data_IF_631205403871
#
_entry.id   IF_631205403871
#
_cell.length_a   1.000
_cell.length_b   1.000
_cell.length_c   1.000
_cell.angle_alpha   90.00
_cell.angle_beta   90.00
_cell.angle_gamma   90.00
#
_symmetry.space_group_name_H-M   'P 1'
#
loop_
_entity.id
_entity.type
_entity.pdbx_description
1 polymer ?
#
# COMPACT_ATOMS: atom_id res chain seq x y z
N UNK A 1 1.73 -16.48 -29.25
CA UNK A 1 1.41 -15.78 -28.29
C UNK A 1 1.75 -14.92 -27.84
N UNK A 2 1.34 -13.72 -27.66
CA UNK A 2 1.56 -12.62 -27.41
C UNK A 2 1.61 -12.37 -25.52
N UNK A 3 3.12 -12.16 -25.34
CA UNK A 3 3.00 -11.84 -23.59
C UNK A 3 3.23 -10.64 -23.34
N UNK A 4 1.67 -10.36 -22.82
CA UNK A 4 1.17 -8.85 -22.65
C UNK A 4 2.14 -8.20 -21.38
N UNK A 5 2.94 -7.41 -21.70
CA UNK A 5 3.34 -6.81 -20.31
C UNK A 5 2.75 -6.25 -18.77
N UNK A 6 2.95 -6.65 -18.04
CA UNK A 6 1.99 -6.08 -16.76
C UNK A 6 1.02 -7.75 -16.39
N UNK A 7 1.20 -8.56 -17.09
CA UNK A 7 0.10 -9.91 -16.32
C UNK A 7 0.87 -10.23 -15.46
N UNK A 8 0.74 -10.97 -14.52
CA UNK A 8 1.17 -11.37 -13.37
C UNK A 8 1.76 -13.21 -13.45
N UNK A 9 2.63 -13.69 -13.00
CA UNK A 9 3.48 -14.80 -13.52
C UNK A 9 2.31 -15.94 -12.56
N UNK A 10 3.24 -16.89 -13.28
CA UNK A 10 2.42 -18.16 -12.54
C UNK A 10 2.37 -18.30 -11.16
N UNK A 11 1.65 -19.25 -10.60
CA UNK A 11 1.76 -19.30 -8.92
C UNK A 11 3.14 -20.02 -8.95
N UNK A 12 3.66 -20.76 -9.88
CA UNK A 12 5.00 -21.98 -9.86
C UNK A 12 5.95 -21.03 -10.03
N UNK A 13 6.09 -19.99 -10.08
CA UNK A 13 7.18 -18.49 -10.43
C UNK A 13 7.31 -18.20 -9.16
N UNK A 14 5.87 -17.37 -8.95
CA UNK A 14 5.99 -17.01 -7.14
C UNK A 14 6.26 -18.05 -6.08
N UNK A 15 5.93 -18.95 -6.17
CA UNK A 15 6.55 -19.91 -5.40
C UNK A 15 7.97 -20.29 -5.17
N UNK A 16 8.38 -20.12 -6.48
CA UNK A 16 9.95 -20.71 -6.15
C UNK A 16 10.27 -19.44 -5.80
N UNK A 17 10.14 -18.12 -6.55
CA UNK A 17 10.91 -16.75 -5.91
C UNK A 17 10.79 -16.79 -4.19
N UNK A 18 9.76 -16.93 -3.68
CA UNK A 18 9.22 -17.05 -2.09
C UNK A 18 10.08 -17.94 -1.73
N UNK A 19 10.42 -19.14 -1.99
CA UNK A 19 11.42 -19.96 -1.54
C UNK A 19 12.64 -19.68 -1.61
N UNK A 20 13.33 -19.46 -2.66
CA UNK A 20 14.98 -18.64 -2.81
C UNK A 20 14.67 -17.53 -1.84
N UNK A 21 14.19 -16.52 -1.86
CA UNK A 21 14.19 -15.84 -0.82
C UNK A 21 13.97 -15.86 0.76
N UNK A 22 12.84 -16.87 1.14
CA UNK A 22 13.05 -17.18 2.42
C UNK A 22 14.31 -18.06 2.87
N UNK A 23 14.90 -18.68 1.61
CA UNK A 23 16.31 -19.70 2.18
C UNK A 23 17.49 -18.86 1.86
N UNK A 24 17.55 -17.28 1.63
CA UNK A 24 18.40 -16.88 1.41
C UNK A 24 19.57 -16.44 2.41
N UNK A 25 19.21 -15.60 3.28
CA UNK A 25 19.62 -15.60 4.43
C UNK A 25 18.71 -15.35 5.73
N UNK A 26 19.63 -16.13 6.70
CA UNK A 26 18.63 -15.64 8.17
C UNK A 26 18.42 -14.84 8.62
N UNK A 27 18.96 -13.25 8.48
CA UNK A 27 18.58 -12.00 9.04
C UNK A 27 17.08 -11.59 8.24
N UNK A 28 16.97 -12.38 7.12
CA UNK A 28 15.38 -11.95 6.74
C UNK A 28 14.21 -12.86 7.30
N UNK A 29 13.73 -12.28 7.80
CA UNK A 29 12.42 -12.09 9.10
C UNK A 29 11.31 -12.38 8.52
N UNK A 30 10.36 -11.83 7.35
CA UNK A 30 9.84 -12.10 6.38
C UNK A 30 9.61 -11.53 5.53
N UNK A 31 8.96 -12.42 4.62
CA UNK A 31 8.30 -12.01 3.00
C UNK A 31 7.70 -11.11 2.96
N UNK A 32 7.59 -9.98 3.03
CA UNK A 32 6.17 -9.04 3.08
C UNK A 32 5.37 -9.21 1.51
N UNK A 33 5.59 -9.32 0.54
CA UNK A 33 5.28 -8.76 -0.61
C UNK A 33 5.87 -9.36 -1.63
N UNK A 34 5.42 -10.63 -2.39
CA UNK A 34 6.10 -11.00 -3.93
C UNK A 34 5.16 -10.74 -5.05
N UNK A 35 5.86 -10.47 -6.15
CA UNK A 35 5.30 -9.88 -7.57
C UNK A 35 6.27 -10.19 -8.34
N UNK A 36 5.65 -10.92 -9.32
CA UNK A 36 5.99 -11.16 -10.75
C UNK A 36 5.45 -10.88 -11.52
N UNK A 37 6.30 -9.96 -12.98
CA UNK A 37 4.97 -9.48 -13.96
C UNK A 37 5.99 -10.51 -15.48
N UNK A 38 4.95 -10.56 -16.63
CA UNK A 38 5.98 -10.87 -17.74
C UNK A 38 6.23 -9.73 -18.43
N UNK A 39 7.68 -9.75 -18.68
CA UNK A 39 8.32 -8.86 -19.27
C UNK A 39 8.79 -9.39 -20.47
N UNK A 40 8.29 -9.56 -21.85
CA UNK A 40 9.15 -10.48 -23.06
C UNK A 40 8.55 -11.97 -22.59
N UNK A 41 9.18 -12.61 -22.58
CA UNK A 41 9.32 -14.23 -22.53
C UNK A 41 10.15 -14.36 -21.29
N UNK A 42 10.10 -14.13 -20.31
CA UNK A 42 10.68 -13.69 -19.00
C UNK A 42 9.95 -12.92 -17.79
N UNK A 43 10.26 -12.83 -16.85
CA UNK A 43 9.67 -12.12 -15.60
C UNK A 43 10.65 -11.02 -14.69
N UNK A 44 9.81 -10.04 -14.61
CA UNK A 44 10.03 -9.16 -14.04
C UNK A 44 9.44 -9.33 -12.72
N UNK A 45 10.75 -9.35 -11.48
CA UNK A 45 10.19 -9.99 -9.83
C UNK A 45 10.30 -8.68 -9.35
N UNK A 46 9.67 -8.73 -8.30
CA UNK A 46 9.42 -7.87 -7.19
C UNK A 46 9.40 -8.29 -5.86
N UNK A 47 10.58 -8.20 -5.19
CA UNK A 47 10.16 -8.73 -3.37
C UNK A 47 10.53 -7.82 -2.17
N UNK A 48 9.66 -7.58 -1.40
CA UNK A 48 10.14 -6.93 -0.07
C UNK A 48 9.97 -7.65 0.89
N UNK A 49 10.88 -7.69 1.54
CA UNK A 49 11.69 -8.39 2.33
C UNK A 49 11.91 -7.48 3.65
N UNK A 50 11.29 -8.14 5.02
CA UNK A 50 11.96 -7.66 6.59
C UNK A 50 12.96 -7.86 6.91
N UNK A 51 13.65 -6.92 7.72
CA UNK A 51 14.70 -6.93 8.44
C UNK A 51 15.10 -6.13 9.47
N UNK A 52 15.25 -6.80 10.69
CA UNK A 52 15.74 -6.06 11.89
C UNK A 52 16.12 -4.48 11.89
N UNK A 53 15.16 -3.61 12.14
CA UNK A 53 15.57 -1.95 12.46
C UNK A 53 16.69 -1.81 13.00
N UNK A 54 17.32 -2.51 14.12
CA UNK A 54 18.77 -2.17 14.19
C UNK A 54 19.73 -2.88 13.74
N UNK A 55 19.60 -3.19 12.57
CA UNK A 55 20.46 -3.75 11.39
C UNK A 55 21.59 -2.52 11.04
N UNK A 56 22.28 -2.45 11.03
CA UNK A 56 23.01 -1.44 9.31
C UNK A 56 22.54 -1.50 8.46
N UNK A 57 22.52 0.10 8.08
CA UNK A 57 22.20 0.00 6.49
C UNK A 57 23.29 -1.00 5.51
N UNK A 58 24.22 -0.74 5.40
CA UNK A 58 25.57 -1.62 4.64
C UNK A 58 24.92 -2.95 4.95
N UNK A 59 24.47 -3.90 5.95
CA UNK A 59 24.19 -4.91 6.03
C UNK A 59 23.06 -5.39 5.04
N UNK A 60 22.11 -5.18 5.12
CA UNK A 60 20.69 -5.20 4.65
C UNK A 60 20.97 -4.32 3.33
N UNK A 61 21.69 -3.55 2.93
CA UNK A 61 22.22 -3.78 1.47
C UNK A 61 22.41 -4.73 1.05
N UNK A 62 23.76 -5.23 1.84
CA UNK A 62 24.66 -6.10 1.21
C UNK A 62 23.85 -7.39 1.10
N UNK A 63 22.47 -7.92 2.12
CA UNK A 63 21.90 -9.08 1.85
C UNK A 63 20.94 -9.13 0.81
N UNK A 64 20.34 -7.87 0.60
CA UNK A 64 19.36 -7.64 -0.58
C UNK A 64 20.01 -7.60 -1.99
N UNK A 65 21.10 -7.38 -1.85
CA UNK A 65 21.79 -7.00 -2.92
C UNK A 65 22.28 -8.73 -3.43
N UNK A 66 22.75 -9.42 -2.69
CA UNK A 66 22.71 -10.24 -2.96
C UNK A 66 21.62 -11.47 -3.20
N UNK A 67 20.38 -11.29 -2.76
CA UNK A 67 19.17 -11.85 -2.67
C UNK A 67 18.70 -11.07 -4.34
N UNK A 68 18.97 -10.09 -4.96
CA UNK A 68 18.83 -9.41 -6.09
C UNK A 68 19.62 -10.79 -7.08
N UNK A 69 20.52 -10.44 -6.77
CA UNK A 69 21.70 -10.94 -7.72
C UNK A 69 21.57 -12.68 -8.09
N UNK A 70 20.70 -13.37 -6.70
CA UNK A 70 20.48 -14.70 -6.70
C UNK A 70 18.68 -15.18 -7.87
N UNK A 71 18.20 -14.16 -7.68
CA UNK A 71 17.16 -14.27 -8.25
C UNK A 71 17.08 -13.58 -9.76
N UNK A 72 17.83 -12.81 -9.85
CA UNK A 72 18.26 -12.78 -11.88
C UNK A 72 19.48 -13.66 -12.20
N UNK A 73 19.68 -14.35 -11.51
CA UNK A 73 20.48 -15.94 -11.75
C UNK A 73 19.20 -16.88 -11.89
N UNK A 74 18.13 -17.07 -11.67
CA UNK A 74 16.89 -17.94 -12.27
C UNK A 74 16.94 -17.69 -13.55
N UNK A 75 16.73 -18.75 -14.61
CA UNK A 75 16.65 -18.92 -16.02
C UNK A 75 15.11 -17.70 -16.73
N UNK A 76 13.96 -17.90 -15.37
CA UNK A 76 12.79 -17.18 -15.51
C UNK A 76 12.81 -15.68 -16.00
N UNK A 77 13.92 -15.44 -14.88
CA UNK A 77 13.87 -13.52 -14.17
C UNK A 77 14.81 -12.94 -14.82
N UNK A 78 14.15 -11.82 -16.06
CA UNK A 78 15.10 -10.75 -16.78
C UNK A 78 15.75 -9.66 -15.87
N UNK A 79 15.12 -9.62 -14.76
CA UNK A 79 15.26 -8.82 -13.82
C UNK A 79 14.35 -8.96 -12.06
N UNK A 80 15.37 -8.27 -10.96
CA UNK A 80 14.77 -8.35 -10.01
C UNK A 80 14.74 -7.25 -9.29
N UNK A 81 14.02 -6.69 -8.84
CA UNK A 81 14.35 -5.84 -7.24
C UNK A 81 13.92 -6.27 -6.10
N UNK A 82 14.70 -6.14 -4.91
CA UNK A 82 14.36 -6.37 -3.18
C UNK A 82 14.35 -5.25 -3.07
N UNK A 83 13.07 -5.02 -1.75
CA UNK A 83 13.00 -3.73 -1.15
C UNK A 83 13.52 -4.56 0.09
N UNK A 84 13.86 -3.64 1.01
CA UNK A 84 13.83 -4.02 2.33
C UNK A 84 13.19 -2.57 3.78
N UNK A 85 12.48 -3.48 4.08
CA UNK A 85 11.61 -2.68 5.28
C UNK A 85 12.13 -3.02 6.74
N UNK A 86 11.76 -2.36 7.58
CA UNK A 86 11.50 -2.80 8.91
C UNK A 86 10.59 -2.84 9.73
N UNK A 87 9.39 -2.76 9.21
CA UNK A 87 8.14 -2.81 9.40
C UNK A 87 7.07 -3.38 8.35
N UNK A 88 6.19 -4.13 9.05
CA UNK A 88 5.23 -4.93 7.88
C UNK A 88 3.87 -4.66 7.99
N UNK A 89 3.25 -3.95 8.85
CA UNK A 89 2.33 -3.36 8.98
C UNK A 89 2.07 -2.00 7.83
N UNK A 90 2.61 -1.78 7.27
CA UNK A 90 2.19 -0.76 5.57
C UNK A 90 0.88 -0.19 6.16
N UNK A 91 0.79 1.09 6.77
CA UNK A 91 0.32 1.82 6.91
C UNK A 91 0.23 2.63 5.54
N UNK A 92 -1.08 2.41 5.01
CA UNK A 92 -1.40 3.14 3.57
C UNK A 92 -1.08 5.26 3.70
N UNK A 93 -1.67 5.59 5.01
CA UNK A 93 -1.44 6.69 5.58
C UNK A 93 -0.36 7.29 5.30
N UNK A 94 0.80 6.40 5.59
CA UNK A 94 2.26 6.72 6.32
C UNK A 94 3.40 6.35 4.78
N UNK A 95 2.97 5.34 3.87
CA UNK A 95 3.93 5.06 3.29
C UNK A 95 3.71 5.57 1.84
N UNK A 96 2.61 6.07 1.75
CA UNK A 96 2.37 6.23 0.18
C UNK A 96 1.00 7.54 -0.38
N UNK A 97 1.36 7.98 -1.36
CA UNK A 97 0.72 8.88 -1.74
C UNK A 97 -0.83 8.36 -1.56
N UNK A 98 -1.34 9.49 -0.45
CA UNK A 98 -2.97 9.06 0.00
C UNK A 98 -3.78 9.25 -1.38
N UNK A 99 -4.40 7.92 -1.14
CA UNK A 99 -5.51 8.24 -2.40
C UNK A 99 -6.87 9.30 -1.77
N UNK A 100 -6.48 10.13 -3.21
CA UNK A 100 -7.05 11.33 -3.08
C UNK A 100 -7.94 11.89 -1.87
N UNK A 101 -7.70 12.69 -1.13
CA UNK A 101 -8.55 13.62 -0.10
C UNK A 101 -9.91 12.72 -0.58
N UNK A 102 -10.82 11.93 0.02
CA UNK A 102 -12.14 12.02 -0.08
C UNK A 102 -12.61 13.38 0.32
N UNK A 103 -13.69 13.53 -0.48
CA UNK A 103 -14.24 14.93 -0.19
C UNK A 103 -14.97 14.73 0.68
N UNK A 104 -14.56 14.84 1.76
CA UNK A 104 -15.79 14.15 3.20
C UNK A 104 -16.35 15.53 3.63
N UNK A 105 -16.03 16.56 3.06
CA UNK A 105 -15.73 17.76 3.78
C UNK A 105 -17.36 18.54 3.26
N UNK A 106 -17.61 18.13 1.68
CA UNK A 106 -18.06 18.40 0.95
C UNK A 106 -19.85 17.99 1.05
N UNK A 107 -19.91 17.18 1.43
CA UNK A 107 -21.10 15.95 2.06
C UNK A 107 -21.79 16.41 3.11
N UNK A 108 -20.75 16.48 4.16
CA UNK A 108 -20.70 17.33 5.93
C UNK A 108 -21.38 18.50 5.07
N UNK A 109 -20.40 19.60 4.50
CA UNK A 109 -21.42 21.11 4.16
C UNK A 109 -22.87 20.84 3.71
N UNK A 110 -23.17 20.16 2.62
CA UNK A 110 -24.60 19.94 1.96
C UNK A 110 -25.47 19.27 2.68
N UNK A 111 -25.22 18.40 3.82
CA UNK A 111 -26.46 17.92 5.05
C UNK A 111 -26.68 19.26 5.94
N UNK A 112 -25.42 20.05 6.51
CA UNK A 112 -26.06 21.15 7.17
C UNK A 112 -26.87 22.23 6.77
N UNK A 113 -26.29 22.70 5.08
CA UNK A 113 -26.79 23.65 4.33
C UNK A 113 -28.32 23.39 3.62
N UNK A 114 -28.56 22.10 4.09
CA UNK A 114 -29.88 21.21 3.66
C UNK A 114 -30.73 21.10 4.68
N UNK A 115 -30.25 21.22 6.14
CA UNK A 115 -30.87 20.82 7.56
C UNK A 115 -30.91 22.30 7.77
N UNK A 116 -30.94 23.72 7.49
CA UNK A 116 -30.98 24.86 7.60
C UNK A 116 -32.14 25.66 6.57
N UNK A 117 -32.97 25.98 7.08
CA UNK A 117 -33.81 26.74 6.66
C UNK A 117 -35.02 26.71 7.07
N UNK A 118 -36.02 28.18 6.74
CA UNK A 118 -36.55 28.89 8.01
C UNK A 118 -37.94 28.46 8.86
N UNK A 119 -38.41 27.92 10.18
CA UNK A 119 -39.82 27.99 10.47
C UNK A 119 -40.04 29.12 10.42
N UNK A 120 -41.19 30.03 10.05
CA UNK A 120 -41.56 31.12 9.69
C UNK A 120 -42.19 31.49 11.43
N UNK A 121 -41.86 33.28 11.49
CA UNK A 121 -43.16 34.15 12.52
C UNK A 121 -44.16 33.14 11.57
N UNK A 122 -45.62 33.27 12.55
CA UNK A 122 -46.60 33.88 13.00
C UNK A 122 -47.87 33.47 13.56
N UNK A 123 -48.05 34.24 14.58
CA UNK A 123 -49.97 34.24 15.07
C UNK A 123 -49.47 33.54 16.20
N UNK A 124 -50.42 33.57 17.08
CA UNK A 124 -51.44 34.51 18.15
C UNK A 124 -50.88 34.45 19.58
N UNK A 125 -51.18 35.67 20.18
CA UNK A 125 -51.94 35.49 21.87
C UNK A 125 -51.42 36.74 22.44
N UNK A 126 -51.75 37.48 22.31
CA UNK A 126 -52.48 38.57 23.84
C UNK A 126 -52.29 37.87 24.34
N UNK A 127 -51.47 38.83 25.83
CA UNK A 127 -52.22 39.23 27.24
C UNK A 127 -51.05 40.06 27.68
N UNK A 128 -51.77 41.22 27.52
CA UNK A 128 -51.18 42.42 28.67
C UNK A 128 -51.26 42.45 30.00
N UNK A 129 -50.14 42.79 30.32
CA UNK A 129 -50.37 43.04 31.79
C UNK A 129 -49.27 44.46 32.44
N UNK A 130 -50.31 44.88 32.72
CA UNK A 130 -49.74 46.95 33.20
C UNK A 130 -49.08 46.30 34.60
N UNK A 131 -48.37 47.67 34.84
CA UNK A 131 -47.52 48.11 35.58
C UNK A 131 -47.92 49.23 36.49
N UNK A 132 -47.72 48.41 38.20
CA UNK A 132 -48.46 49.19 39.47
C UNK A 132 -47.54 50.73 39.40
#
# INVERSE_FOLDING_TARGET
MWYLVGKSAPQDVLNKLVYVSVTHDARIQKIDTVRAYNAGEKFYAEVDIVMAGTEHLKVTHDVSQSLQRKLEGLSDVERACVHVDYEAEHDAHEEHRALYKRARKAEEQRVEDATGRPENEAKKGVFARLPR
#
